data_IF_652310182225
#
_entry.id   IF_652310182225
#
_cell.length_a   1.000
_cell.length_b   1.000
_cell.length_c   1.000
_cell.angle_alpha   90.00
_cell.angle_beta   90.00
_cell.angle_gamma   90.00
#
_symmetry.space_group_name_H-M   'P 1'
#
loop_
_entity.id
_entity.type
_entity.pdbx_description
1 polymer ?
#
# COMPACT_ATOMS: atom_id res chain seq x y z
N UNK A 1 -16.50 -19.17 14.91
CA UNK A 1 -16.97 -18.21 13.09
C UNK A 1 -17.74 -18.83 12.86
N UNK A 2 -19.37 -17.79 12.57
CA UNK A 2 -20.29 -18.25 11.47
C UNK A 2 -19.95 -18.41 10.38
N UNK A 3 -20.30 -19.33 9.50
CA UNK A 3 -20.10 -19.24 8.47
C UNK A 3 -21.61 -19.59 7.85
N UNK A 4 -22.14 -18.32 6.84
CA UNK A 4 -22.97 -18.24 6.20
C UNK A 4 -23.84 -18.15 4.70
N UNK A 5 -24.04 -19.22 4.38
CA UNK A 5 -24.32 -19.72 2.72
C UNK A 5 -24.82 -18.39 1.99
N UNK A 6 -24.17 -18.36 1.02
CA UNK A 6 -25.21 -17.24 0.14
C UNK A 6 -25.18 -17.44 -0.95
N UNK A 7 -26.57 -17.58 -1.64
CA UNK A 7 -27.06 -17.70 -3.21
C UNK A 7 -26.23 -16.37 -4.18
N UNK A 8 -25.50 -16.23 -4.65
CA UNK A 8 -25.15 -14.97 -5.47
C UNK A 8 -26.21 -14.73 -6.81
N UNK A 9 -26.20 -13.50 -7.58
CA UNK A 9 -27.17 -13.29 -8.37
C UNK A 9 -27.19 -14.43 -9.39
N UNK A 10 -26.22 -15.00 -9.76
CA UNK A 10 -26.05 -15.73 -10.37
C UNK A 10 -26.17 -17.44 -10.46
N UNK A 11 -26.98 -17.70 -9.17
CA UNK A 11 -27.29 -18.87 -9.17
C UNK A 11 -25.79 -19.59 -8.20
N UNK A 12 -24.70 -19.02 -8.28
CA UNK A 12 -23.76 -19.89 -7.35
C UNK A 12 -23.40 -19.63 -6.04
N UNK A 13 -24.15 -20.58 -5.38
CA UNK A 13 -23.46 -20.89 -4.09
C UNK A 13 -22.19 -21.01 -3.52
N UNK A 14 -21.91 -19.65 -2.11
CA UNK A 14 -21.42 -19.62 -1.62
C UNK A 14 -20.83 -19.22 -0.40
N UNK A 15 -19.99 -19.33 0.53
CA UNK A 15 -20.07 -19.04 1.90
C UNK A 15 -19.10 -18.29 2.16
N UNK A 16 -19.72 -17.53 3.54
CA UNK A 16 -18.81 -16.15 3.83
C UNK A 16 -18.81 -16.22 5.41
N UNK A 17 -17.94 -15.98 5.73
CA UNK A 17 -17.60 -15.67 7.56
C UNK A 17 -16.80 -14.40 7.54
N UNK A 18 -17.13 -13.52 8.95
CA UNK A 18 -17.03 -12.57 9.37
C UNK A 18 -15.50 -13.36 10.38
N UNK A 19 -14.67 -12.47 10.15
CA UNK A 19 -13.53 -13.04 10.74
C UNK A 19 -12.91 -11.68 11.81
N UNK A 20 -12.85 -11.90 12.93
CA UNK A 20 -11.99 -10.91 13.76
C UNK A 20 -10.76 -11.01 13.45
N UNK A 21 -10.06 -10.15 13.83
CA UNK A 21 -8.36 -9.99 13.02
C UNK A 21 -7.50 -9.62 14.39
N UNK A 22 -8.15 -8.63 15.02
CA UNK A 22 -7.81 -8.08 16.17
C UNK A 22 -7.83 -6.76 16.77
N UNK A 23 -6.85 -6.16 17.42
CA UNK A 23 -7.09 -4.48 17.58
C UNK A 23 -6.03 -3.76 16.62
N UNK A 24 -6.22 -3.02 16.18
CA UNK A 24 -5.83 -2.30 14.71
C UNK A 24 -4.29 -1.55 15.79
N UNK A 25 -3.33 -1.93 15.53
CA UNK A 25 -2.07 -0.79 16.40
C UNK A 25 -2.09 0.81 16.35
N UNK A 26 -2.92 1.04 15.24
CA UNK A 26 -3.01 2.58 14.61
C UNK A 26 -3.81 2.98 15.20
N UNK A 27 -5.13 2.86 15.07
CA UNK A 27 -6.22 2.93 15.47
C UNK A 27 -6.99 2.55 16.99
N UNK A 28 -6.20 1.84 17.42
CA UNK A 28 -6.71 0.94 18.59
C UNK A 28 -8.50 0.53 18.50
N UNK A 29 -8.94 0.42 17.33
CA UNK A 29 -10.04 -0.28 16.97
C UNK A 29 -9.89 -1.64 16.63
N UNK A 30 -11.16 -2.38 16.97
CA UNK A 30 -11.36 -3.58 16.64
C UNK A 30 -11.42 -3.96 14.94
N UNK A 31 -10.51 -4.83 14.88
CA UNK A 31 -10.25 -5.28 12.87
C UNK A 31 -11.12 -6.35 12.66
N UNK A 32 -11.59 -6.16 11.80
CA UNK A 32 -13.02 -7.27 11.43
C UNK A 32 -12.59 -7.89 9.72
N UNK A 33 -12.37 -8.70 8.72
CA UNK A 33 -12.65 -8.41 7.68
C UNK A 33 -14.01 -9.91 7.32
N UNK A 34 -14.26 -9.98 5.93
CA UNK A 34 -15.16 -11.35 5.96
C UNK A 34 -14.45 -11.77 4.41
N UNK A 35 -14.30 -12.83 4.84
CA UNK A 35 -13.51 -13.79 4.08
C UNK A 35 -14.79 -14.61 3.16
N UNK A 36 -14.96 -15.02 1.86
CA UNK A 36 -15.53 -15.65 0.80
C UNK A 36 -15.13 -17.04 -0.02
N UNK A 37 -15.64 -17.91 0.02
CA UNK A 37 -14.90 -19.34 -0.79
C UNK A 37 -16.05 -19.87 -1.20
N UNK A 38 -15.73 -21.18 -2.18
CA UNK A 38 -17.25 -21.95 -2.49
C UNK A 38 -17.17 -22.91 -1.67
N UNK A 39 -16.28 -23.27 -0.68
CA UNK A 39 -16.13 -24.11 0.20
C UNK A 39 -16.29 -24.19 1.14
N UNK A 40 -16.98 -24.45 2.67
CA UNK A 40 -16.56 -24.01 3.96
C UNK A 40 -15.12 -24.37 4.22
N UNK A 41 -14.17 -25.07 3.89
CA UNK A 41 -13.05 -25.34 3.92
C UNK A 41 -12.30 -24.54 3.67
N UNK A 42 -12.82 -24.44 2.22
CA UNK A 42 -11.77 -22.96 1.56
C UNK A 42 -11.97 -21.39 2.67
N UNK A 43 -12.97 -21.79 3.25
CA UNK A 43 -13.73 -20.04 4.21
C UNK A 43 -13.00 -20.34 5.42
N UNK A 44 -12.15 -21.16 6.05
CA UNK A 44 -11.42 -21.56 6.73
C UNK A 44 -10.01 -21.37 6.41
N UNK A 45 -9.77 -21.77 6.05
CA UNK A 45 -8.20 -21.50 5.39
C UNK A 45 -7.97 -19.86 4.78
N UNK A 46 -8.92 -19.56 4.02
CA UNK A 46 -8.77 -17.66 4.03
C UNK A 46 -8.76 -17.28 5.19
N UNK A 47 -9.59 -17.44 5.91
CA UNK A 47 -9.70 -16.89 7.33
C UNK A 47 -8.26 -16.71 8.13
N UNK A 48 -7.85 -18.22 8.47
CA UNK A 48 -6.37 -18.52 8.68
C UNK A 48 -5.72 -17.31 8.09
N UNK A 49 -5.33 -17.30 6.71
CA UNK A 49 -4.78 -16.50 6.11
C UNK A 49 -4.92 -14.77 6.33
N UNK A 50 -6.26 -14.60 6.35
CA UNK A 50 -6.39 -13.17 6.65
C UNK A 50 -5.53 -13.13 7.69
N UNK A 51 -5.41 -13.64 9.03
CA UNK A 51 -5.30 -12.94 10.44
C UNK A 51 -3.93 -13.31 10.43
N UNK A 52 -2.54 -14.06 9.63
CA UNK A 52 -1.48 -13.97 9.32
C UNK A 52 -1.40 -12.94 8.74
N UNK A 53 -1.87 -12.74 7.12
CA UNK A 53 -1.79 -10.98 6.53
C UNK A 53 -1.65 -9.96 7.79
N UNK A 54 -3.00 -10.05 8.39
CA UNK A 54 -2.74 -8.89 9.81
C UNK A 54 -1.85 -8.99 10.38
N UNK A 55 -1.14 -9.96 11.07
CA UNK A 55 -0.11 -10.07 11.83
C UNK A 55 1.23 -9.63 10.84
N UNK A 56 1.59 -9.87 9.63
CA UNK A 56 2.75 -9.22 8.70
C UNK A 56 2.31 -7.74 8.35
N UNK A 57 0.96 -7.69 8.02
CA UNK A 57 1.06 -5.90 7.81
C UNK A 57 1.48 -5.27 9.51
N UNK A 58 1.46 -5.56 10.24
CA UNK A 58 2.10 -5.09 11.69
C UNK A 58 1.02 -5.08 12.73
N UNK A 59 -0.46 -5.96 12.41
CA UNK A 59 -1.38 -5.57 13.22
C UNK A 59 -2.03 -4.14 12.97
N UNK A 60 -2.63 -3.94 12.00
CA UNK A 60 -3.40 -2.54 11.32
C UNK A 60 -3.78 -2.86 9.89
N UNK A 61 -4.71 -2.38 9.65
CA UNK A 61 -5.77 -2.66 8.72
C UNK A 61 -5.78 -1.70 7.66
N UNK A 62 -4.91 -0.31 8.14
CA UNK A 62 -4.71 0.65 6.78
C UNK A 62 -3.39 0.02 6.58
N UNK A 63 -3.80 0.14 5.25
CA UNK A 63 -2.21 0.18 4.18
C UNK A 63 -1.57 1.19 4.49
N UNK A 64 -0.39 0.64 5.32
CA UNK A 64 0.92 1.43 5.32
C UNK A 64 1.11 2.61 3.64
N UNK A 65 1.32 3.50 3.37
CA UNK A 65 1.69 3.69 2.47
C UNK A 65 3.26 3.42 1.89
N UNK A 66 2.75 2.66 1.21
CA UNK A 66 3.76 1.71 0.55
C UNK A 66 4.50 2.41 -0.33
N UNK A 67 4.97 3.52 -0.76
CA UNK A 67 5.88 4.25 -1.13
C UNK A 67 6.93 3.34 -1.65
N UNK A 68 6.94 2.21 -3.23
CA UNK A 68 7.84 1.98 -3.38
C UNK A 68 8.77 2.29 -4.66
N UNK A 69 8.36 3.19 -5.56
CA UNK A 69 9.13 4.12 -5.98
C UNK A 69 9.59 5.30 -5.70
N UNK A 70 11.00 5.81 -6.39
CA UNK A 70 11.20 6.90 -6.45
C UNK A 70 9.79 8.29 -6.77
N UNK A 71 9.58 7.83 -7.77
CA UNK A 71 8.19 8.87 -8.61
C UNK A 71 7.42 8.78 -7.17
N UNK A 72 6.81 8.20 -6.70
CA UNK A 72 5.71 7.78 -5.73
C UNK A 72 6.32 9.26 -4.46
N UNK A 73 7.67 8.25 -4.29
CA UNK A 73 8.42 9.25 -2.78
C UNK A 73 8.53 11.24 -3.49
N UNK A 74 8.87 10.67 -4.54
CA UNK A 74 9.09 12.86 -5.00
C UNK A 74 7.23 13.52 -4.92
N UNK A 75 6.46 12.42 -5.08
CA UNK A 75 4.94 12.99 -5.19
C UNK A 75 4.48 13.67 -4.08
N UNK A 76 4.68 12.49 -2.76
CA UNK A 76 4.39 12.95 -1.73
C UNK A 76 5.53 13.85 -0.74
N UNK A 77 6.55 13.67 -1.13
CA UNK A 77 7.24 15.40 -0.86
C UNK A 77 7.28 16.22 -1.35
N UNK A 78 6.64 16.12 -2.46
CA UNK A 78 6.01 18.04 -2.96
C UNK A 78 4.87 18.11 -3.09
N UNK A 79 3.86 17.12 -2.27
CA UNK A 79 2.48 18.12 -1.71
C UNK A 79 2.73 18.80 -0.61
N UNK A 80 3.78 18.23 0.27
CA UNK A 80 4.12 19.04 1.33
C UNK A 80 4.82 20.15 1.23
N UNK A 81 5.89 20.01 0.50
CA UNK A 81 7.29 21.05 0.17
C UNK A 81 6.50 22.05 -0.79
N UNK A 82 5.48 21.76 -1.70
CA UNK A 82 5.25 23.42 -2.27
C UNK A 82 4.59 24.10 -2.02
N UNK A 83 3.98 24.59 -0.58
CA UNK A 83 3.19 24.96 0.35
C UNK A 83 4.07 25.68 1.46
N UNK A 84 5.64 24.95 1.32
CA UNK A 84 6.77 25.91 2.40
C UNK A 84 7.50 26.73 1.61
N UNK A 85 7.45 26.80 0.27
CA UNK A 85 8.57 28.07 -0.48
C UNK A 85 7.53 28.96 -1.23
N UNK A 86 8.44 29.96 -1.45
CA UNK A 86 7.80 30.86 -2.59
C UNK A 86 7.29 30.29 -4.39
N UNK A 87 6.76 31.40 -4.88
CA UNK A 87 6.10 30.71 -6.12
C UNK A 87 7.97 30.16 -7.07
N UNK A 88 8.43 31.65 -6.86
CA UNK A 88 10.06 30.84 -7.71
C UNK A 88 10.59 30.32 -7.33
N UNK A 89 10.16 29.77 -5.97
CA UNK A 89 11.44 28.52 -5.79
C UNK A 89 10.86 27.57 -6.08
N UNK A 90 9.32 27.12 -5.60
CA UNK A 90 8.32 26.03 -6.33
C UNK A 90 8.59 26.00 -7.69
N UNK A 91 8.72 26.88 -8.49
CA UNK A 91 8.62 26.73 -10.33
C UNK A 91 9.90 25.88 -10.43
N UNK A 92 10.76 26.53 -9.93
CA UNK A 92 12.32 26.08 -10.05
C UNK A 92 12.32 24.39 -9.50
N UNK A 93 12.40 24.58 -8.73
CA UNK A 93 12.30 23.08 -7.83
C UNK A 93 11.20 21.75 -8.29
N UNK A 94 10.25 22.56 -8.93
CA UNK A 94 9.29 21.81 -9.90
C UNK A 94 10.19 20.99 -11.38
N UNK A 95 10.79 22.00 -11.70
CA UNK A 95 11.12 22.01 -13.25
C UNK A 95 12.64 20.79 -12.71
N UNK A 96 13.14 21.13 -11.87
CA UNK A 96 14.53 20.41 -11.46
C UNK A 96 13.69 18.64 -11.50
N UNK A 97 12.83 18.64 -10.77
CA UNK A 97 12.26 17.11 -10.61
C UNK A 97 11.69 16.66 -11.77
N UNK A 98 11.08 17.79 -12.64
CA UNK A 98 10.44 17.17 -13.79
C UNK A 98 11.02 16.66 -15.18
N UNK A 99 12.23 17.54 -15.31
CA UNK A 99 13.33 17.25 -16.02
C UNK A 99 14.39 16.39 -15.95
N UNK A 100 15.20 16.78 -14.74
CA UNK A 100 16.32 15.73 -14.25
C UNK A 100 16.02 14.78 -13.53
N UNK A 101 15.51 14.75 -12.72
CA UNK A 101 15.05 13.95 -11.50
C UNK A 101 14.20 12.32 -11.64
N UNK A 102 13.16 12.65 -11.92
CA UNK A 102 11.90 11.86 -12.42
C UNK A 102 12.00 11.25 -13.53
N UNK A 103 13.31 11.67 -14.51
CA UNK A 103 13.05 10.86 -16.15
C UNK A 103 14.11 9.97 -15.94
N UNK A 104 15.09 10.26 -14.74
CA UNK A 104 16.18 9.22 -14.34
C UNK A 104 15.65 7.89 -13.70
N UNK A 105 15.35 8.52 -12.37
CA UNK A 105 14.87 7.79 -11.18
C UNK A 105 13.67 7.12 -11.19
N UNK A 106 13.15 7.84 -11.55
CA UNK A 106 11.05 7.71 -11.60
C UNK A 106 10.45 6.17 -11.08
N UNK A 107 11.19 5.57 -12.26
CA UNK A 107 10.93 3.97 -12.62
C UNK A 107 11.84 3.30 -11.29
N UNK A 108 12.81 3.77 -10.31
CA UNK A 108 13.66 3.03 -9.71
C UNK A 108 12.72 2.61 -8.20
N UNK A 109 12.96 1.70 -8.27
CA UNK A 109 12.26 1.04 -6.36
C UNK A 109 13.12 1.95 -5.15
N UNK A 110 12.74 2.07 -4.58
CA UNK A 110 13.41 2.93 -3.26
C UNK A 110 14.75 1.83 -2.80
N UNK A 111 14.16 0.51 -2.72
CA UNK A 111 15.16 -0.36 -2.40
C UNK A 111 16.49 -0.60 -3.21
N UNK A 112 16.04 -0.58 -4.14
CA UNK A 112 17.20 -0.84 -5.33
C UNK A 112 17.84 0.80 -5.70
N UNK A 113 17.87 1.50 -5.26
CA UNK A 113 18.14 2.58 -5.82
C UNK A 113 19.28 2.51 -4.86
N UNK A 114 20.61 2.57 -5.16
CA UNK A 114 22.33 2.97 -4.34
C UNK A 114 22.93 3.84 -4.75
N UNK A 115 23.84 4.24 -3.81
CA UNK A 115 24.85 5.43 -3.96
C UNK A 115 25.37 4.90 -5.74
N UNK A 116 26.01 4.33 -5.92
CA UNK A 116 26.82 3.88 -7.64
C UNK A 116 25.74 4.42 -8.30
N UNK A 117 24.07 3.90 -7.80
CA UNK A 117 23.40 3.97 -9.39
C UNK A 117 23.37 5.93 -9.18
N UNK A 118 23.29 6.82 -8.22
CA UNK A 118 23.15 7.81 -8.22
C UNK A 118 24.95 8.69 -8.66
N UNK A 119 25.75 8.73 -8.32
CA UNK A 119 26.52 9.01 -8.89
C UNK A 119 26.86 8.51 -10.53
N UNK A 120 26.92 7.34 -10.99
CA UNK A 120 26.50 7.53 -12.40
C UNK A 120 26.08 8.47 -12.96
N UNK A 121 24.78 8.76 -12.52
CA UNK A 121 24.12 9.85 -13.19
C UNK A 121 24.29 10.97 -13.31
N UNK A 122 25.09 11.47 -11.98
CA UNK A 122 25.79 12.86 -11.62
C UNK A 122 27.41 13.14 -12.61
N UNK A 123 28.01 11.67 -12.84
CA UNK A 123 29.05 12.00 -13.59
C UNK A 123 28.75 12.27 -15.10
N UNK A 124 27.64 11.87 -15.40
CA UNK A 124 26.81 12.08 -17.05
C UNK A 124 26.55 12.91 -17.32
#
# INVERSE_FOLDING_TARGET
MNIKQITKKNGTIVYRASVYLGVDQLTSKKARTTVTAATKKGVKIKARDAVNNFAMNGYTIKSKPTITTYAELVSLWWDSYKNTVKPNTRESTRGLLKVHLIPVFGDYKLSKLTTPIIQHQVNK
#
